data_IF_848569368865
#
_entry.id   IF_848569368865
#
_cell.length_a   1.000
_cell.length_b   1.000
_cell.length_c   1.000
_cell.angle_alpha   90.00
_cell.angle_beta   90.00
_cell.angle_gamma   90.00
#
_symmetry.space_group_name_H-M   'P 1'
#
loop_
_entity.id
_entity.type
_entity.pdbx_description
1 polymer ?
#
# COMPACT_ATOMS: atom_id res chain seq x y z
N UNK A 1 8.49 -26.20 -16.37
CA UNK A 1 7.79 -25.49 -15.05
C UNK A 1 8.35 -24.75 -14.48
N UNK A 2 7.33 -23.08 -14.97
CA UNK A 2 7.14 -21.97 -14.11
C UNK A 2 6.82 -20.47 -15.07
N UNK A 3 5.75 -20.03 -14.55
CA UNK A 3 4.95 -18.81 -15.49
C UNK A 3 6.37 -17.86 -15.41
N UNK A 4 6.29 -16.48 -16.08
CA UNK A 4 6.62 -15.42 -15.31
C UNK A 4 5.71 -14.63 -14.14
N UNK A 5 5.91 -14.38 -13.18
CA UNK A 5 5.08 -13.95 -12.07
C UNK A 5 5.59 -12.21 -12.69
N UNK A 6 4.83 -11.30 -13.34
CA UNK A 6 5.39 -10.11 -13.10
C UNK A 6 4.55 -9.33 -11.87
N UNK A 7 6.14 -8.29 -11.81
CA UNK A 7 6.53 -7.63 -10.51
C UNK A 7 5.81 -6.47 -10.53
N UNK A 8 4.97 -5.71 -10.30
CA UNK A 8 4.97 -4.42 -10.46
C UNK A 8 5.36 -3.31 -9.41
N UNK A 9 6.51 -2.42 -9.53
CA UNK A 9 6.97 -1.33 -8.25
C UNK A 9 5.96 -0.32 -9.05
N UNK A 10 5.18 0.60 -7.98
CA UNK A 10 4.88 1.79 -8.55
C UNK A 10 5.18 2.92 -7.06
N UNK A 11 5.84 4.21 -7.79
CA UNK A 11 5.90 5.39 -6.41
C UNK A 11 4.82 6.34 -6.51
N UNK A 12 4.82 7.66 -5.97
CA UNK A 12 4.36 8.78 -5.63
C UNK A 12 4.94 9.30 -4.53
N UNK A 13 5.32 10.62 -4.97
CA UNK A 13 6.53 11.43 -4.12
C UNK A 13 5.41 12.98 -3.80
N UNK A 14 4.89 13.76 -2.55
CA UNK A 14 4.09 14.44 -2.73
C UNK A 14 4.71 15.47 -1.79
N UNK A 15 6.25 15.99 -2.64
CA UNK A 15 7.08 16.74 -2.57
C UNK A 15 6.43 18.72 -2.47
N UNK A 16 5.68 18.60 -3.92
CA UNK A 16 5.14 20.40 -4.04
C UNK A 16 3.75 20.00 -3.59
N UNK A 17 3.46 18.74 -3.32
CA UNK A 17 1.78 18.71 -2.79
C UNK A 17 1.40 17.80 -1.75
N UNK A 18 2.14 18.77 -0.70
CA UNK A 18 2.21 17.48 0.71
C UNK A 18 0.99 17.17 0.95
N UNK A 19 0.56 15.88 1.39
CA UNK A 19 -0.90 15.50 2.25
C UNK A 19 -0.72 16.15 3.49
N UNK A 20 -1.46 17.36 3.78
CA UNK A 20 -1.62 18.04 5.37
C UNK A 20 -2.30 17.34 6.13
N UNK A 21 -2.03 17.22 7.32
CA UNK A 21 -3.46 16.72 8.71
C UNK A 21 -3.49 17.28 9.84
N UNK A 22 -4.60 17.73 10.91
CA UNK A 22 -3.92 18.44 11.91
C UNK A 22 -3.39 16.97 13.08
N UNK A 23 -4.43 15.92 13.03
CA UNK A 23 -4.14 15.07 13.88
C UNK A 23 -4.20 13.76 13.38
N UNK A 24 -4.98 12.79 12.72
CA UNK A 24 -4.66 11.60 12.40
C UNK A 24 -4.98 11.70 10.54
N UNK A 25 -3.66 10.98 10.75
CA UNK A 25 -4.21 10.43 8.67
C UNK A 25 -4.45 8.59 8.34
N UNK A 26 -5.25 8.42 7.89
CA UNK A 26 -5.63 6.87 7.35
C UNK A 26 -5.62 6.94 5.80
N UNK A 27 -4.65 6.47 5.26
CA UNK A 27 -4.85 5.76 3.79
C UNK A 27 -4.63 4.67 3.59
N UNK A 28 -6.38 4.45 2.88
CA UNK A 28 -6.53 3.12 1.85
C UNK A 28 -5.74 3.17 0.46
N UNK A 29 -5.58 2.18 0.13
CA UNK A 29 -5.47 1.92 -1.55
C UNK A 29 -6.31 0.46 -1.38
N UNK A 30 -6.79 0.56 -2.66
CA UNK A 30 -7.89 -0.38 -2.79
C UNK A 30 -7.40 -1.27 -4.41
N UNK A 31 -7.31 -2.31 -3.93
CA UNK A 31 -6.76 -3.40 -5.72
C UNK A 31 -8.15 -3.58 -6.29
N UNK A 32 -7.92 -2.49 -7.58
CA UNK A 32 -9.58 -2.56 -8.06
C UNK A 32 -8.88 -2.65 -9.44
N UNK A 33 -8.94 -3.88 -10.16
CA UNK A 33 -9.16 -4.24 -11.38
C UNK A 33 -9.79 -3.83 -12.49
N UNK A 34 -10.05 -4.13 -14.05
CA UNK A 34 -11.90 -3.28 -14.56
C UNK A 34 -12.32 -5.13 -15.19
N UNK A 35 -13.25 -4.70 -15.17
CA UNK A 35 -14.55 -5.48 -15.88
C UNK A 35 -15.10 -4.90 -16.99
N UNK A 36 -16.10 -6.13 -18.25
CA UNK A 36 -16.51 -5.31 -19.35
C UNK A 36 -17.99 -4.11 -18.98
N UNK A 37 -17.73 -3.42 -19.67
CA UNK A 37 -19.02 -2.35 -18.98
C UNK A 37 -18.31 -1.54 -18.12
N UNK A 38 -17.52 -0.73 -17.87
CA UNK A 38 -17.04 -0.19 -17.15
C UNK A 38 -17.13 -0.33 -15.46
N UNK A 39 -17.12 -1.45 -15.59
CA UNK A 39 -17.23 -2.16 -14.03
C UNK A 39 -16.19 -2.62 -13.25
N UNK A 40 -15.88 -1.86 -11.77
CA UNK A 40 -14.66 -2.63 -10.95
C UNK A 40 -14.43 -4.01 -10.81
N UNK A 41 -13.15 -4.62 -10.65
CA UNK A 41 -13.48 -5.57 -10.50
C UNK A 41 -12.17 -6.15 -9.01
N UNK A 42 -13.01 -6.32 -8.01
CA UNK A 42 -11.90 -6.48 -6.73
C UNK A 42 -10.80 -7.47 -6.97
N UNK A 43 -9.41 -6.88 -7.19
CA UNK A 43 -8.54 -7.78 -7.59
C UNK A 43 -7.82 -8.37 -5.81
N UNK A 44 -7.27 -9.76 -5.80
CA UNK A 44 -6.68 -10.24 -4.49
C UNK A 44 -5.36 -10.50 -4.92
N UNK A 45 -4.22 -9.27 -5.16
CA UNK A 45 -3.04 -9.19 -5.52
C UNK A 45 -2.23 -9.08 -4.16
N UNK A 46 -0.73 -9.58 -3.91
CA UNK A 46 -0.22 -9.72 -2.31
C UNK A 46 0.48 -8.18 -2.99
N UNK A 47 0.38 -7.31 -2.02
CA UNK A 47 0.39 -5.53 -1.98
C UNK A 47 1.60 -5.63 -0.52
N UNK A 48 2.89 -5.24 -1.06
CA UNK A 48 3.22 -4.52 0.03
C UNK A 48 3.12 -2.77 0.09
N UNK A 49 3.35 -2.08 0.91
CA UNK A 49 3.62 -1.05 0.66
C UNK A 49 4.53 -0.43 1.41
N UNK A 50 4.51 1.31 1.52
CA UNK A 50 5.81 1.75 2.45
C UNK A 50 5.40 2.93 2.69
N UNK A 51 5.16 3.99 3.15
CA UNK A 51 4.85 4.94 3.43
C UNK A 51 5.88 6.25 4.59
N UNK A 52 5.83 7.55 3.52
CA UNK A 52 6.94 8.27 4.54
C UNK A 52 5.94 9.74 4.67
N UNK A 53 6.23 10.16 5.97
CA UNK A 53 5.86 10.97 6.25
C UNK A 53 6.73 12.31 7.45
N UNK A 54 6.61 13.28 7.88
CA UNK A 54 7.03 14.15 8.73
C UNK A 54 5.64 14.05 9.62
N UNK A 55 5.58 14.21 10.69
CA UNK A 55 4.52 14.76 12.29
C UNK A 55 5.80 15.32 12.88
N UNK A 56 5.09 15.87 13.99
CA UNK A 56 5.75 17.25 15.19
C UNK A 56 6.42 16.40 16.23
N UNK A 57 6.19 14.84 16.50
CA UNK A 57 6.38 14.11 17.57
C UNK A 57 7.34 13.08 16.78
N UNK A 58 8.44 12.54 17.25
CA UNK A 58 9.27 11.59 16.57
C UNK A 58 8.99 9.91 17.31
N UNK A 59 7.97 9.74 18.15
CA UNK A 59 7.87 8.61 18.44
C UNK A 59 6.05 8.43 18.22
N UNK A 60 5.72 7.27 16.96
CA UNK A 60 4.58 6.94 16.84
C UNK A 60 4.56 5.50 17.55
N UNK A 61 3.32 4.88 18.07
CA UNK A 61 3.70 3.59 18.36
C UNK A 61 3.37 2.58 17.35
N UNK A 62 4.12 1.61 17.07
CA UNK A 62 4.86 1.26 15.62
C UNK A 62 3.91 -0.50 16.09
N UNK A 63 3.45 -0.91 14.69
CA UNK A 63 2.38 -2.05 14.72
C UNK A 63 3.68 -3.05 15.16
N UNK A 64 2.85 -4.16 15.80
CA UNK A 64 3.75 -5.63 16.24
C UNK A 64 3.99 -5.81 14.56
N UNK A 65 5.50 -6.05 14.01
CA UNK A 65 6.08 -6.78 13.43
C UNK A 65 5.35 -8.15 12.50
N UNK A 66 4.59 -8.12 11.30
CA UNK A 66 4.00 -9.30 11.10
C UNK A 66 5.76 -10.48 11.46
N UNK A 67 4.90 -11.80 12.08
CA UNK A 67 6.12 -13.05 11.76
C UNK A 67 6.26 -13.37 10.13
N UNK A 68 7.30 -14.62 10.38
CA UNK A 68 7.61 -15.27 9.14
C UNK A 68 6.48 -15.82 8.23
N UNK A 69 5.90 -16.44 8.70
CA UNK A 69 4.71 -17.24 8.38
C UNK A 69 3.54 -16.44 7.81
N UNK A 70 3.46 -15.09 8.30
CA UNK A 70 2.38 -14.22 7.97
C UNK A 70 2.84 -13.52 6.49
N UNK A 71 4.51 -13.58 6.39
CA UNK A 71 4.72 -12.83 5.35
C UNK A 71 5.06 -13.90 3.84
N UNK A 72 4.43 -15.37 4.06
CA UNK A 72 4.76 -15.97 2.84
C UNK A 72 3.60 -15.60 1.68
N UNK A 73 4.12 -15.67 0.62
CA UNK A 73 3.10 -15.77 -0.67
C UNK A 73 2.72 -17.46 -1.23
N UNK A 74 2.11 -17.56 -1.14
CA UNK A 74 1.32 -18.82 -2.03
C UNK A 74 0.93 -18.80 -2.92
#
# INVERSE_FOLDING_TARGET
>A
ILQPVQRFGMYRWHVLDPIRFADDLRVTIQALGWRSGRRYLPLQDDIASTAFWYQRETSAPHPVPLTADLLEVV
#
